data_IF_055622472603
#
_entry.id   IF_055622472603
#
_cell.length_a   1.000
_cell.length_b   1.000
_cell.length_c   1.000
_cell.angle_alpha   90.00
_cell.angle_beta   90.00
_cell.angle_gamma   90.00
#
_symmetry.space_group_name_H-M   'P 1'
#
loop_
_entity.id
_entity.type
_entity.pdbx_description
1 polymer ?
#
# COMPACT_ATOMS: atom_id res chain seq x y z
N UNK A 1 -15.21 -3.21 -12.30
CA UNK A 1 -14.75 -4.39 -12.34
C UNK A 1 -16.36 -5.41 -12.05
N UNK A 2 -16.80 -5.90 -12.80
CA UNK A 2 -18.25 -6.94 -12.53
C UNK A 2 -18.43 -7.88 -11.46
N UNK A 3 -19.64 -7.37 -10.89
CA UNK A 3 -20.19 -8.16 -9.37
C UNK A 3 -19.73 -9.72 -9.99
N UNK A 4 -19.19 -10.10 -8.70
CA UNK A 4 -18.73 -11.56 -8.65
C UNK A 4 -17.37 -11.99 -9.78
N UNK A 5 -16.37 -11.30 -9.56
CA UNK A 5 -15.16 -11.17 -10.80
C UNK A 5 -14.25 -11.56 -9.82
N UNK A 6 -13.03 -12.07 -10.07
CA UNK A 6 -11.95 -12.37 -9.21
C UNK A 6 -10.74 -11.49 -9.92
N UNK A 7 -9.53 -11.09 -9.43
CA UNK A 7 -8.83 -9.76 -9.91
C UNK A 7 -7.32 -11.04 -8.76
N UNK A 8 -6.40 -10.53 -10.04
CA UNK A 8 -4.99 -11.83 -9.26
C UNK A 8 -3.85 -10.58 -9.63
N UNK A 9 -3.24 -10.36 -8.94
CA UNK A 9 -2.23 -9.54 -8.70
C UNK A 9 -1.14 -9.71 -8.14
N UNK A 10 -0.05 -9.84 -9.05
CA UNK A 10 1.65 -9.65 -8.29
C UNK A 10 2.13 -8.55 -8.50
N UNK A 11 3.16 -7.74 -6.79
CA UNK A 11 3.00 -6.56 -6.96
C UNK A 11 4.50 -6.63 -6.76
N UNK A 12 5.65 -7.11 -7.29
CA UNK A 12 7.11 -6.28 -6.58
C UNK A 12 6.62 -4.92 -6.77
N UNK A 13 7.56 -4.17 -5.38
CA UNK A 13 7.35 -2.90 -5.46
C UNK A 13 8.58 -2.79 -4.56
N UNK A 14 9.40 -1.65 -4.67
CA UNK A 14 10.49 -1.58 -4.00
C UNK A 14 9.97 -0.28 -3.46
N UNK A 15 10.46 0.22 -2.10
CA UNK A 15 10.23 1.61 -0.94
C UNK A 15 11.83 1.50 -0.42
N UNK A 16 12.54 2.29 -0.89
CA UNK A 16 13.22 3.72 -0.25
C UNK A 16 13.01 4.38 0.75
N UNK A 17 13.61 4.51 1.89
CA UNK A 17 12.90 5.41 2.76
C UNK A 17 14.54 5.78 3.18
N UNK A 18 15.15 7.35 3.45
CA UNK A 18 15.82 8.08 4.42
C UNK A 18 15.78 8.32 5.91
N UNK A 19 14.36 8.40 6.28
CA UNK A 19 14.00 8.52 7.44
C UNK A 19 14.43 7.39 8.73
N UNK A 20 15.40 7.06 9.31
CA UNK A 20 15.72 6.48 10.34
C UNK A 20 16.65 5.32 9.71
N UNK A 21 17.90 5.12 10.72
CA UNK A 21 19.23 4.35 10.67
C UNK A 21 18.65 2.82 10.52
N UNK A 22 18.49 2.02 9.37
CA UNK A 22 17.56 1.09 9.15
C UNK A 22 17.14 0.59 8.22
N UNK A 23 17.87 1.44 6.99
CA UNK A 23 16.98 1.28 5.40
C UNK A 23 16.93 0.08 4.77
N UNK A 24 15.83 -0.48 5.42
CA UNK A 24 15.30 -1.75 4.97
C UNK A 24 15.27 -1.28 3.64
N UNK A 25 15.44 -1.46 2.52
CA UNK A 25 15.29 -2.00 0.83
C UNK A 25 14.02 -2.91 1.05
N UNK A 26 13.25 -2.92 1.27
CA UNK A 26 12.14 -3.73 0.83
C UNK A 26 11.20 -4.39 -0.02
N UNK A 27 12.26 -4.97 -1.16
CA UNK A 27 11.84 -5.68 -2.35
C UNK A 27 11.02 -6.82 -1.68
N UNK A 28 10.26 -6.35 -1.70
CA UNK A 28 8.58 -7.84 -1.23
C UNK A 28 7.67 -7.98 -2.07
N UNK A 29 8.00 -9.18 -3.11
CA UNK A 29 6.96 -9.49 -3.72
C UNK A 29 5.36 -9.97 -3.00
N UNK A 30 4.69 -9.08 -3.52
CA UNK A 30 3.69 -9.69 -2.99
C UNK A 30 2.49 -10.43 -3.76
N UNK A 31 1.49 -11.09 -3.77
CA UNK A 31 0.64 -11.62 -4.46
C UNK A 31 -1.19 -10.64 -3.54
N UNK A 32 -2.16 -10.01 -4.56
CA UNK A 32 -2.99 -9.70 -4.00
C UNK A 32 -4.35 -10.51 -4.46
N UNK A 33 -5.63 -10.71 -4.27
CA UNK A 33 -6.74 -10.51 -4.60
C UNK A 33 -8.23 -10.26 -4.32
N UNK A 34 -8.78 -9.96 -5.32
CA UNK A 34 -9.66 -9.02 -5.17
C UNK A 34 -10.91 -9.40 -5.81
N UNK A 35 -12.10 -9.54 -4.91
CA UNK A 35 -13.34 -10.04 -4.89
C UNK A 35 -14.62 -8.53 -5.76
N UNK A 36 -14.81 -8.63 -6.81
CA UNK A 36 -15.87 -7.63 -6.83
C UNK A 36 -17.38 -7.50 -6.25
N UNK A 37 -17.65 -6.79 -5.01
CA UNK A 37 -18.79 -7.24 -4.61
C UNK A 37 -20.12 -6.47 -5.32
N UNK A 38 -19.81 -5.91 -5.77
CA UNK A 38 -20.79 -4.59 -7.06
C UNK A 38 -19.76 -4.25 -8.17
N UNK A 39 -20.08 -3.16 -8.85
CA UNK A 39 -19.50 -2.84 -10.09
C UNK A 39 -18.60 -1.85 -9.58
N UNK A 40 -18.97 -1.34 -8.53
CA UNK A 40 -18.26 -0.22 -7.71
C UNK A 40 -17.63 -0.44 -6.39
N UNK A 41 -17.54 -1.50 -5.86
CA UNK A 41 -17.23 -2.18 -4.88
C UNK A 41 -15.85 -3.67 -4.82
N UNK A 42 -15.25 -3.29 -4.66
CA UNK A 42 -14.35 -4.34 -4.31
C UNK A 42 -13.46 -4.96 -3.02
N UNK A 43 -13.07 -5.74 -2.63
CA UNK A 43 -12.58 -6.38 -1.27
C UNK A 43 -11.16 -6.81 -2.04
N UNK A 44 -10.52 -7.42 -1.40
CA UNK A 44 -9.22 -8.56 -1.46
C UNK A 44 -8.80 -8.04 -0.08
N UNK A 45 -7.64 -9.16 -0.44
CA UNK A 45 -6.18 -10.00 0.40
C UNK A 45 -5.47 -9.52 -0.15
N UNK A 46 -3.73 -8.57 0.39
CA UNK A 46 -2.20 -9.27 -0.47
C UNK A 46 -1.76 -9.94 0.87
N UNK A 47 -0.96 -9.99 0.51
CA UNK A 47 -0.30 -10.87 1.45
C UNK A 47 1.41 -11.20 0.48
N UNK A 48 2.64 -11.91 1.30
CA UNK A 48 3.36 -12.06 0.44
C UNK A 48 4.84 -12.56 0.95
N UNK A 49 5.65 -12.47 0.87
CA UNK A 49 7.32 -13.03 1.60
C UNK A 49 7.80 -11.45 1.97
N UNK A 50 8.00 -11.60 3.31
CA UNK A 50 8.21 -10.35 4.00
C UNK A 50 7.08 -9.60 4.11
N UNK A 51 6.26 -9.41 3.12
CA UNK A 51 4.97 -8.74 2.78
C UNK A 51 3.45 -8.61 3.66
N UNK A 52 3.41 -7.58 4.71
CA UNK A 52 2.39 -7.27 5.36
C UNK A 52 1.23 -8.32 4.84
N UNK A 53 0.25 -8.84 5.38
CA UNK A 53 -0.68 -8.73 5.42
C UNK A 53 -1.80 -8.13 5.26
N UNK A 54 -2.55 -7.63 4.48
CA UNK A 54 -3.16 -6.37 4.01
C UNK A 54 -5.09 -6.87 3.57
N UNK A 55 -5.64 -6.11 4.16
CA UNK A 55 -7.51 -5.61 3.43
C UNK A 55 -7.31 -5.22 2.68
N UNK A 56 -7.60 -5.53 1.61
CA UNK A 56 -8.46 -4.37 0.79
C UNK A 56 -9.61 -3.93 0.57
N UNK A 57 -10.04 -2.47 0.13
CA UNK A 57 -11.42 -2.43 -0.24
C UNK A 57 -11.36 -1.13 -1.16
N UNK A 58 -11.92 -1.47 -2.17
CA UNK A 58 -11.68 -0.53 -3.12
C UNK A 58 -13.34 0.12 -3.34
N UNK A 59 -13.76 1.24 -3.37
CA UNK A 59 -15.00 2.15 -3.55
C UNK A 59 -15.10 3.23 -5.02
N UNK A 60 -15.64 2.40 -6.42
CA UNK A 60 -15.88 3.35 -7.38
C UNK A 60 -16.07 4.98 -6.75
N UNK A 61 -16.01 6.10 -7.11
CA UNK A 61 -16.72 7.14 -6.83
C UNK A 61 -17.19 7.37 -7.85
N UNK A 62 -16.05 7.94 -8.82
CA UNK A 62 -16.48 8.52 -10.46
C UNK A 62 -16.37 7.36 -11.19
N UNK A 63 -17.05 7.05 -12.72
CA UNK A 63 -16.91 5.45 -13.41
C UNK A 63 -16.05 6.49 -14.78
N UNK A 64 -15.21 5.47 -14.95
CA UNK A 64 -14.83 6.10 -16.94
C UNK A 64 -16.02 6.20 -17.45
N UNK A 65 -16.98 5.64 -17.86
CA UNK A 65 -18.18 5.43 -18.79
C UNK A 65 -19.23 7.20 -18.56
N UNK A 66 -18.79 7.74 -17.39
CA UNK A 66 -19.69 8.67 -16.73
C UNK A 66 -18.68 9.91 -17.21
N UNK A 67 -17.53 9.67 -18.06
CA UNK A 67 -16.86 10.76 -18.51
C UNK A 67 -14.99 10.32 -18.33
N UNK A 68 -14.07 11.20 -18.83
CA UNK A 68 -12.71 11.08 -19.63
C UNK A 68 -11.84 10.63 -17.76
N UNK A 69 -12.85 10.83 -16.69
CA UNK A 69 -11.82 10.61 -15.63
C UNK A 69 -12.36 9.52 -14.87
N UNK A 70 -11.49 8.75 -13.63
CA UNK A 70 -12.23 7.62 -13.56
C UNK A 70 -11.49 8.41 -11.38
N UNK A 71 -12.18 8.34 -10.67
CA UNK A 71 -11.68 8.35 -9.11
C UNK A 71 -12.04 6.91 -8.18
N UNK A 72 -11.16 6.49 -7.51
CA UNK A 72 -11.37 5.54 -6.68
C UNK A 72 -10.88 5.60 -4.99
N UNK A 73 -11.24 5.60 -3.73
CA UNK A 73 -10.92 5.23 -2.59
C UNK A 73 -10.98 4.25 -2.28
N UNK A 74 -9.53 3.87 -1.93
CA UNK A 74 -8.78 2.27 -1.69
C UNK A 74 -8.42 2.06 -0.61
N UNK A 75 -8.94 2.16 0.46
CA UNK A 75 -8.62 2.19 1.72
C UNK A 75 -7.86 1.22 1.74
N UNK A 76 -6.73 0.70 2.31
CA UNK A 76 -6.28 -0.53 3.20
C UNK A 76 -5.56 -0.32 4.88
N UNK A 77 -5.81 -1.75 5.15
CA UNK A 77 -5.52 -2.05 6.20
C UNK A 77 -4.68 -3.36 6.59
N UNK A 78 -3.92 -3.00 7.53
CA UNK A 78 -3.00 -4.31 8.05
C UNK A 78 -2.16 -4.72 8.93
N UNK A 79 -1.60 -5.33 9.31
CA UNK A 79 -0.78 -5.73 11.08
C UNK A 79 0.00 -6.59 10.56
N UNK A 80 1.30 -6.22 10.93
CA UNK A 80 2.12 -7.46 11.02
C UNK A 80 2.72 -7.75 12.74
N UNK A 81 2.98 -9.05 13.04
CA UNK A 81 3.98 -9.12 14.56
C UNK A 81 5.12 -9.29 13.86
N UNK A 82 6.12 -8.42 14.29
CA UNK A 82 7.73 -8.74 14.06
C UNK A 82 8.68 -9.02 15.26
N UNK A 83 9.10 -10.27 15.36
CA UNK A 83 9.90 -10.70 16.02
C UNK A 83 11.37 -10.12 15.61
N UNK A 84 11.82 -9.54 16.37
CA UNK A 84 13.06 -8.85 15.78
C UNK A 84 14.31 -9.27 17.28
N UNK A 85 15.34 -8.94 17.00
CA UNK A 85 16.32 -9.11 17.54
C UNK A 85 16.55 -8.42 18.69
N UNK A 86 15.81 -7.41 19.13
CA UNK A 86 16.04 -5.74 20.20
C UNK A 86 14.67 -6.01 20.62
N UNK A 87 13.50 -7.09 20.34
CA UNK A 87 12.55 -7.52 21.25
C UNK A 87 11.17 -7.20 19.97
N UNK A 88 10.45 -8.14 20.62
CA UNK A 88 8.89 -8.20 19.70
C UNK A 88 8.33 -7.16 19.97
N UNK A 89 7.41 -7.00 18.23
CA UNK A 89 6.56 -5.42 17.99
C UNK A 89 5.36 -6.17 17.19
N UNK A 90 4.44 -5.50 17.74
CA UNK A 90 3.35 -5.27 17.08
C UNK A 90 3.08 -4.01 15.97
N UNK A 91 2.44 -4.10 14.98
CA UNK A 91 2.60 -3.18 14.07
C UNK A 91 1.26 -3.28 13.73
N UNK A 92 0.94 -1.64 12.93
CA UNK A 92 -0.16 -1.53 12.75
C UNK A 92 -0.82 -0.99 11.95
N UNK A 93 -1.57 -0.89 10.31
CA UNK A 93 -1.13 0.45 9.66
C UNK A 93 -2.11 0.42 9.08
N UNK A 94 -2.41 1.72 8.13
CA UNK A 94 -3.74 1.84 7.34
C UNK A 94 -3.29 2.77 6.59
N UNK A 95 -3.58 2.34 4.82
CA UNK A 95 -2.63 3.46 3.93
C UNK A 95 -4.16 3.28 2.83
N UNK A 96 -5.06 4.79 3.40
CA UNK A 96 -5.88 5.06 2.17
C UNK A 96 -5.22 5.77 1.24
N UNK A 97 -5.70 5.49 0.27
CA UNK A 97 -5.00 5.89 -1.01
C UNK A 97 -6.28 6.29 -2.23
N UNK A 98 -6.58 7.68 -2.83
CA UNK A 98 -7.18 7.77 -3.67
C UNK A 98 -6.27 7.34 -4.88
N UNK A 99 -7.24 7.15 -6.32
CA UNK A 99 -6.72 7.36 -7.23
C UNK A 99 -7.33 7.20 -8.82
N UNK A 100 -6.64 8.73 -9.42
CA UNK A 100 -7.23 9.65 -10.24
C UNK A 100 -7.05 8.30 -11.80
N UNK A 101 -7.14 7.89 -12.62
CA UNK A 101 -7.56 7.52 -13.48
C UNK A 101 -7.77 8.37 -14.33
N UNK A 102 -6.96 8.42 -16.10
CA UNK A 102 -7.56 9.47 -17.18
C UNK A 102 -7.47 8.15 -18.55
N UNK A 103 -8.84 8.22 -19.38
CA UNK A 103 -8.98 7.93 -20.39
C UNK A 103 -8.85 6.62 -19.99
N UNK A 104 -9.47 5.83 -19.03
CA UNK A 104 -9.86 4.16 -18.59
C UNK A 104 -9.75 3.36 -19.96
N UNK A 105 -10.15 3.58 -20.99
CA UNK A 105 -10.68 3.09 -22.51
C UNK A 105 -9.66 2.93 -22.99
N UNK A 106 -8.14 3.82 -22.86
CA UNK A 106 -7.03 3.62 -23.63
C UNK A 106 -6.37 2.24 -23.44
N UNK A 107 -5.36 2.09 -24.44
CA UNK A 107 -4.53 0.78 -24.26
C UNK A 107 -3.61 0.98 -23.12
N UNK A 108 -3.45 2.44 -22.97
CA UNK A 108 -2.36 2.98 -21.81
C UNK A 108 -3.20 4.18 -21.44
N UNK A 109 -3.48 3.77 -19.77
CA UNK A 109 -4.31 4.67 -19.13
C UNK A 109 -3.07 5.67 -18.27
N UNK A 110 -2.81 7.13 -18.23
CA UNK A 110 -2.34 7.16 -16.89
C UNK A 110 -3.21 6.92 -15.83
N UNK A 111 -2.22 7.04 -14.30
CA UNK A 111 -2.43 6.69 -12.95
C UNK A 111 -2.19 7.66 -12.05
N UNK A 112 -2.88 8.28 -11.43
CA UNK A 112 -2.09 9.31 -10.31
C UNK A 112 -2.62 8.78 -8.73
N UNK A 113 -1.82 8.33 -8.02
CA UNK A 113 -2.22 8.07 -6.98
C UNK A 113 -1.78 9.09 -5.52
N UNK A 114 -2.95 9.44 -4.45
CA UNK A 114 -2.27 10.23 -3.63
C UNK A 114 -2.57 9.14 -2.03
N UNK A 115 -1.72 8.72 -1.32
CA UNK A 115 -2.00 7.96 -0.04
C UNK A 115 -1.31 8.53 0.94
N UNK A 116 -1.98 8.03 2.58
CA UNK A 116 -1.28 8.51 3.30
C UNK A 116 -0.87 7.13 4.27
N UNK A 117 0.26 6.92 3.90
CA UNK A 117 0.67 5.40 5.16
C UNK A 117 0.66 6.27 6.86
N UNK A 118 -0.06 5.73 7.70
CA UNK A 118 -0.28 5.39 9.09
C UNK A 118 -0.05 4.18 9.25
N UNK A 119 1.18 4.36 10.16
CA UNK A 119 1.77 2.96 10.84
C UNK A 119 1.59 3.56 12.46
N UNK A 120 0.94 2.76 13.03
CA UNK A 120 1.42 2.14 14.52
C UNK A 120 2.18 1.59 15.13
N UNK A 121 2.58 1.21 15.88
CA UNK A 121 3.45 0.42 16.21
C UNK A 121 3.99 0.34 17.77
N UNK A 122 3.36 -0.91 18.86
CA UNK A 122 3.77 -1.27 20.24
C UNK A 122 5.09 -2.42 20.10
N UNK A 123 5.79 -1.86 20.84
CA UNK A 123 7.42 -2.69 21.60
C UNK A 123 6.73 -3.35 22.22
N UNK A 124 6.51 -5.18 22.65
CA UNK A 124 6.17 -5.97 23.43
C UNK A 124 7.53 -5.89 24.48
N UNK A 125 7.39 -6.21 25.52
CA UNK A 125 8.79 -6.44 26.61
C UNK A 125 8.44 -7.58 26.42
N UNK A 126 8.95 -8.49 25.93
CA UNK A 126 9.75 -9.97 26.15
C UNK A 126 11.04 -10.45 25.13
N UNK A 127 12.09 -10.40 25.73
CA UNK A 127 13.56 -10.84 24.91
C UNK A 127 14.40 -10.24 26.31
N UNK A 128 15.02 -11.44 26.80
CA UNK A 128 16.02 -11.04 27.97
C UNK A 128 17.80 -10.29 27.47
N UNK A 129 17.91 -9.82 28.54
CA UNK A 129 19.45 -9.71 28.39
C UNK A 129 19.58 -8.26 27.79
N UNK A 130 19.49 -7.14 27.74
CA UNK A 130 20.58 -6.44 27.99
C UNK A 130 20.11 -5.02 28.81
N UNK A 131 20.51 -4.54 29.73
CA UNK A 131 20.79 -2.71 30.61
C UNK A 131 19.57 -1.97 29.45
N UNK A 132 18.92 -2.10 28.90
CA UNK A 132 18.27 -0.75 28.78
C UNK A 132 16.77 -0.93 29.59
N UNK A 133 16.32 -0.18 30.13
CA UNK A 133 15.19 0.04 31.30
C UNK A 133 13.88 0.50 30.52
N UNK A 134 14.64 0.64 29.13
CA UNK A 134 13.40 1.96 28.42
C UNK A 134 12.96 1.14 27.32
N UNK A 135 12.38 0.44 26.69
CA UNK A 135 12.16 -0.39 25.74
C UNK A 135 10.51 -0.39 25.57
N UNK A 136 10.04 -1.86 26.23
CA UNK A 136 9.17 -2.12 26.89
C UNK A 136 8.09 -0.83 26.76
N UNK A 137 7.09 -1.07 26.13
CA UNK A 137 5.85 -0.63 25.87
C UNK A 137 5.65 0.75 25.63
N UNK A 138 6.65 0.71 24.54
CA UNK A 138 6.68 1.87 23.72
C UNK A 138 5.59 2.27 22.91
N UNK A 139 5.29 2.85 22.21
CA UNK A 139 4.39 3.44 21.39
C UNK A 139 4.72 4.48 20.47
N UNK A 140 4.90 4.06 19.25
CA UNK A 140 5.18 5.06 17.66
C UNK A 140 3.99 5.26 17.13
N UNK A 141 3.86 6.35 16.56
CA UNK A 141 2.95 6.75 15.15
C UNK A 141 3.78 7.37 14.00
N UNK A 142 3.70 6.69 13.08
CA UNK A 142 4.42 7.31 11.48
C UNK A 142 3.43 7.82 10.34
N UNK A 143 3.33 8.50 9.99
CA UNK A 143 2.37 9.26 9.16
C UNK A 143 3.56 9.40 7.90
N UNK A 144 3.31 9.13 6.58
CA UNK A 144 3.84 8.94 5.44
C UNK A 144 3.10 9.48 4.50
N UNK A 145 2.79 10.69 3.89
CA UNK A 145 2.54 10.91 2.98
C UNK A 145 2.76 10.41 1.89
N UNK A 146 2.49 10.32 0.68
CA UNK A 146 2.66 9.17 -0.43
C UNK A 146 2.09 9.96 -1.97
N UNK A 147 2.72 10.25 -2.97
CA UNK A 147 2.54 10.56 -4.36
C UNK A 147 2.76 9.26 -5.22
N UNK A 148 2.17 9.09 -6.11
CA UNK A 148 2.59 8.14 -6.85
C UNK A 148 1.99 8.59 -8.62
N UNK A 149 2.66 8.29 -9.99
CA UNK A 149 2.11 8.25 -11.00
C UNK A 149 2.53 6.55 -11.55
N UNK A 150 1.50 6.19 -12.01
CA UNK A 150 1.75 5.10 -12.68
C UNK A 150 0.90 5.38 -14.25
N UNK A 151 0.28 3.73 -14.61
CA UNK A 151 -0.13 3.36 -15.69
C UNK A 151 -0.81 2.40 -15.80
N UNK A 152 -2.28 2.17 -15.97
CA UNK A 152 -2.14 1.36 -16.80
C UNK A 152 -2.12 0.35 -18.08
N UNK A 153 -1.54 -0.52 -18.36
CA UNK A 153 -1.72 -0.81 -19.96
C UNK A 153 -1.95 -2.70 -20.01
N UNK A 154 -3.17 -2.13 -20.63
CA UNK A 154 -3.97 -3.76 -21.11
C UNK A 154 -3.43 -3.85 -22.06
N UNK A 155 -2.77 -5.28 -21.88
CA UNK A 155 -2.42 -5.94 -23.20
C UNK A 155 -3.80 -7.13 -24.01
N UNK A 156 -4.73 -7.26 -22.79
CA UNK A 156 -5.71 -7.72 -23.35
C UNK A 156 -6.95 -7.34 -22.29
N UNK A 157 -8.27 -8.08 -22.79
CA UNK A 157 -9.47 -7.28 -21.80
C UNK A 157 -9.32 -8.49 -20.60
N UNK A 158 -7.85 -9.51 -19.84
CA UNK A 158 -8.21 -9.88 -19.23
C UNK A 158 -6.58 -9.88 -18.40
N UNK A 159 -5.35 -9.34 -18.97
CA UNK A 159 -4.42 -9.07 -18.87
C UNK A 159 -4.08 -7.30 -18.69
N UNK A 160 -3.52 -6.86 -17.55
CA UNK A 160 -3.02 -5.97 -17.59
C UNK A 160 -1.46 -5.72 -16.57
N UNK A 161 -0.67 -4.30 -17.30
CA UNK A 161 0.40 -4.03 -16.53
C UNK A 161 -0.03 -2.90 -16.17
N UNK A 162 0.70 -2.81 -14.52
CA UNK A 162 0.61 -1.81 -13.89
C UNK A 162 2.06 -1.09 -13.26
N UNK A 163 2.62 -0.64 -14.13
CA UNK A 163 3.98 0.09 -13.62
C UNK A 163 3.68 1.31 -12.84
N UNK A 164 4.28 1.63 -11.59
CA UNK A 164 4.25 2.70 -11.16
C UNK A 164 5.66 3.50 -10.73
N UNK A 165 6.02 4.59 -10.24
CA UNK A 165 6.89 5.61 -9.72
C UNK A 165 5.97 6.30 -8.59
N UNK A 166 6.82 6.87 -7.20
CA UNK A 166 6.66 7.58 -6.67
C UNK A 166 6.98 8.19 -5.28
N UNK A 167 6.82 9.08 -4.76
CA UNK A 167 7.69 9.52 -3.93
C UNK A 167 6.90 10.07 -2.63
N UNK A 168 7.37 10.18 -0.92
CA UNK A 168 6.56 10.36 -0.32
C UNK A 168 7.71 11.20 0.82
N UNK A 169 7.62 12.07 2.21
CA UNK A 169 8.27 12.50 2.68
C UNK A 169 7.94 11.52 4.47
N UNK A 170 8.44 11.73 5.16
CA UNK A 170 8.20 11.14 6.63
C UNK A 170 7.99 12.34 7.26
N UNK A 171 6.62 12.72 7.63
CA UNK A 171 6.14 13.52 8.15
C UNK A 171 6.63 13.80 9.58
N UNK A 172 6.25 12.71 10.50
CA UNK A 172 5.54 12.80 11.69
C UNK A 172 5.94 11.59 12.39
N UNK A 173 7.10 11.15 12.87
CA UNK A 173 7.15 10.08 14.32
C UNK A 173 6.09 10.32 15.81
N UNK A 174 5.55 9.91 16.33
CA UNK A 174 5.53 10.27 17.79
C UNK A 174 5.27 8.95 18.71
N UNK A 175 6.39 9.13 19.55
CA UNK A 175 6.50 7.90 20.45
C UNK A 175 6.81 8.21 21.49
N UNK A 176 7.14 7.23 22.57
CA UNK A 176 7.95 7.93 23.79
C UNK A 176 9.18 8.39 23.65
N UNK A 177 9.14 10.31 24.00
CA UNK A 177 10.17 10.63 24.06
C UNK A 177 9.76 12.01 23.29
N UNK A 178 8.35 12.06 23.17
CA UNK A 178 7.91 13.18 22.12
C UNK A 178 7.50 13.22 20.72
N UNK A 179 7.08 13.89 19.89
CA UNK A 179 7.21 14.15 18.44
C UNK A 179 8.24 14.31 18.23
N UNK A 180 8.62 13.95 16.73
CA UNK A 180 9.71 13.63 15.77
C UNK A 180 9.51 13.92 14.28
N UNK A 181 9.68 14.88 13.93
CA UNK A 181 10.04 15.54 12.62
C UNK A 181 11.20 14.59 11.62
N UNK A 182 11.33 14.26 11.09
CA UNK A 182 12.36 13.45 10.34
C UNK A 182 11.85 13.76 8.71
N UNK A 183 13.70 14.36 8.54
CA UNK A 183 13.62 14.50 7.11
C UNK A 183 14.06 13.50 6.02
N UNK A 184 13.01 12.05 6.20
CA UNK A 184 13.35 11.21 5.55
C UNK A 184 12.19 11.92 4.13
N UNK A 185 13.15 11.13 3.22
CA UNK A 185 12.05 10.75 1.45
C UNK A 185 12.27 9.63 1.90
N UNK A 186 10.47 9.17 0.66
CA UNK A 186 10.57 7.83 0.37
C UNK A 186 10.41 7.76 -0.99
N UNK A 187 10.57 6.85 -1.48
CA UNK A 187 10.94 6.90 -3.03
C UNK A 187 10.16 5.17 -3.13
N UNK A 188 8.99 5.35 -3.76
CA UNK A 188 7.99 3.85 -4.36
C UNK A 188 8.51 4.08 -5.84
N UNK A 189 8.93 2.56 -6.54
CA UNK A 189 8.86 1.91 -7.38
C UNK A 189 8.48 0.62 -7.66
N UNK A 190 7.33 0.40 -8.56
CA UNK A 190 6.59 -0.93 -8.83
C UNK A 190 6.02 -1.11 -10.04
N UNK A 191 5.89 -2.26 -10.45
CA UNK A 191 5.57 -3.03 -11.63
C UNK A 191 4.39 -3.99 -10.84
N UNK A 192 3.48 -4.37 -11.27
CA UNK A 192 2.21 -5.20 -10.89
C UNK A 192 1.67 -6.16 -12.06
N UNK A 193 1.31 -6.89 -12.37
CA UNK A 193 0.38 -7.76 -13.40
C UNK A 193 -0.87 -8.37 -12.38
N UNK A 194 -1.79 -7.95 -13.58
CA UNK A 194 -3.15 -8.29 -13.13
C UNK A 194 -3.57 -8.83 -14.48
N UNK A 195 -4.93 -10.44 -13.87
CA UNK A 195 -5.22 -11.34 -14.66
C UNK A 195 -6.60 -11.06 -13.91
N UNK A 196 -7.71 -11.09 -14.70
CA UNK A 196 -9.08 -11.43 -14.81
C UNK A 196 -9.89 -11.29 -15.54
N UNK A 197 -11.00 -11.71 -15.33
CA UNK A 197 -11.91 -12.25 -16.85
C UNK A 197 -12.81 -11.06 -17.37
N UNK A 198 -13.59 -10.76 -18.62
CA UNK A 198 -13.79 -10.00 -18.99
C UNK A 198 -14.64 -8.55 -18.42
N UNK A 199 -13.78 -7.46 -18.99
CA UNK A 199 -14.28 -6.21 -18.17
C UNK A 199 -13.86 -5.40 -16.94
N UNK A 200 -12.96 -6.53 -16.26
CA UNK A 200 -12.70 -6.30 -14.68
C UNK A 200 -11.97 -4.90 -14.61
N UNK A 201 -11.28 -4.21 -15.46
CA UNK A 201 -10.64 -3.29 -15.05
C UNK A 201 -10.25 -1.71 -15.25
N UNK A 202 -11.96 -1.17 -14.88
CA UNK A 202 -11.97 -0.16 -14.38
C UNK A 202 -11.43 0.54 -13.33
N UNK A 203 -10.67 1.65 -13.37
CA UNK A 203 -9.54 1.81 -12.18
C UNK A 203 -10.49 2.66 -11.11
#
# INVERSE_FOLDING_TARGET
>A
MNANAVAIQLEPSAIGTTAYQGGNEQLYAAASIRYGISDDISVGLRAGYNTRPELLARFQILRPDEGLLSLALVPTLGGVYTPDSFGDSVRVYSQPTIVLGVGDDWIVSPVVTAKLDVTGGYSLASGGESSSPTRAGKVAVAVTPIATLGAVVRITDWLALLPEIGGGFGSLYAGHGGPLFTDGAVYQAGFAVLFGGEGGFSL
#
